data_IF_684439272494
#
_entry.id   IF_684439272494
#
_cell.length_a   1.000
_cell.length_b   1.000
_cell.length_c   1.000
_cell.angle_alpha   90.00
_cell.angle_beta   90.00
_cell.angle_gamma   90.00
#
_symmetry.space_group_name_H-M   'P 1'
#
loop_
_entity.id
_entity.type
_entity.pdbx_description
1 polymer ?
#
# COMPACT_ATOMS: atom_id res chain seq x y z
N UNK A 1 10.74 36.90 -15.36
CA UNK A 1 9.43 36.87 -16.03
C UNK A 1 9.99 35.63 -15.96
N UNK A 2 9.05 34.85 -15.39
CA UNK A 2 9.13 33.22 -15.10
C UNK A 2 8.35 32.42 -16.25
N UNK A 3 9.56 31.87 -16.86
CA UNK A 3 8.58 31.14 -18.23
C UNK A 3 7.79 29.54 -17.48
N UNK A 4 6.28 30.03 -17.43
CA UNK A 4 6.19 28.37 -17.18
C UNK A 4 6.04 27.97 -18.39
N UNK A 5 6.88 27.22 -18.69
CA UNK A 5 6.61 25.96 -19.92
C UNK A 5 5.92 24.80 -19.08
N UNK A 6 4.75 24.49 -20.13
CA UNK A 6 3.28 23.29 -19.81
C UNK A 6 4.40 22.14 -20.05
N UNK A 7 5.27 21.95 -18.98
CA UNK A 7 5.54 19.96 -18.96
C UNK A 7 4.19 19.77 -19.11
N UNK A 8 3.78 19.19 -20.20
CA UNK A 8 3.18 18.18 -20.51
C UNK A 8 3.99 17.09 -19.88
N UNK A 9 3.05 16.44 -18.63
CA UNK A 9 4.01 15.51 -17.98
C UNK A 9 3.74 14.42 -18.69
N UNK A 10 4.71 14.03 -20.29
CA UNK A 10 4.20 13.08 -21.26
C UNK A 10 5.55 11.88 -20.53
N UNK A 11 5.28 10.64 -20.35
CA UNK A 11 5.45 9.89 -19.88
C UNK A 11 6.98 9.76 -20.52
N UNK A 12 8.37 9.20 -19.75
CA UNK A 12 9.41 9.09 -20.31
C UNK A 12 9.70 7.43 -21.58
N UNK A 13 10.36 7.49 -22.30
CA UNK A 13 10.20 6.32 -23.34
C UNK A 13 10.37 5.31 -22.58
N UNK A 14 11.43 5.16 -21.35
CA UNK A 14 11.56 4.17 -20.71
C UNK A 14 10.42 3.54 -20.07
N UNK A 15 9.79 4.55 -19.48
CA UNK A 15 8.55 3.83 -18.59
C UNK A 15 7.61 3.83 -19.44
N UNK A 16 7.08 3.95 -20.81
CA UNK A 16 6.42 3.52 -22.10
C UNK A 16 7.02 2.07 -22.02
N UNK A 17 8.05 1.96 -22.36
CA UNK A 17 8.37 0.27 -22.53
C UNK A 17 8.59 -0.35 -21.47
N UNK A 18 8.77 -0.08 -19.93
CA UNK A 18 8.15 -0.62 -19.16
C UNK A 18 6.48 -1.16 -18.86
N UNK A 19 5.86 -0.62 -19.23
CA UNK A 19 4.14 -0.62 -19.54
C UNK A 19 4.15 -1.34 -20.69
N UNK A 20 4.63 -1.31 -21.89
CA UNK A 20 4.37 -2.53 -22.83
C UNK A 20 5.10 -4.33 -22.40
N UNK A 21 6.05 -4.23 -21.74
CA UNK A 21 6.93 -5.16 -21.35
C UNK A 21 6.08 -5.40 -19.68
N UNK A 22 4.68 -4.96 -19.56
CA UNK A 22 4.37 -5.67 -17.83
C UNK A 22 4.02 -6.94 -17.90
N UNK A 23 3.35 -7.75 -19.53
CA UNK A 23 3.01 -8.42 -19.61
C UNK A 23 3.84 -9.83 -19.82
N UNK A 24 5.22 -9.44 -20.30
CA UNK A 24 6.07 -10.32 -21.15
C UNK A 24 6.61 -11.70 -20.06
N UNK A 25 6.11 -12.71 -20.61
CA UNK A 25 6.51 -14.10 -20.01
C UNK A 25 7.58 -14.30 -19.43
N UNK A 26 9.33 -13.70 -20.27
CA UNK A 26 10.44 -13.56 -19.82
C UNK A 26 10.35 -12.91 -18.44
N UNK A 27 9.58 -11.99 -18.11
CA UNK A 27 9.69 -10.81 -16.94
C UNK A 27 8.73 -11.61 -15.58
N UNK A 28 7.73 -12.39 -16.15
CA UNK A 28 6.91 -12.80 -15.08
C UNK A 28 7.53 -14.18 -14.48
N UNK A 29 7.68 -14.12 -12.50
CA UNK A 29 8.09 -14.83 -11.87
C UNK A 29 9.44 -14.24 -11.20
N UNK A 30 10.01 -13.66 -11.98
CA UNK A 30 11.48 -12.87 -11.89
C UNK A 30 11.11 -11.98 -10.24
N UNK A 31 12.22 -12.12 -9.36
CA UNK A 31 11.88 -11.30 -8.32
C UNK A 31 11.63 -9.84 -8.73
N UNK A 32 11.16 -8.52 -7.94
CA UNK A 32 11.20 -7.28 -8.23
C UNK A 32 12.07 -6.81 -8.94
N UNK A 33 13.35 -7.05 -8.16
CA UNK A 33 14.55 -6.23 -8.46
C UNK A 33 15.32 -6.81 -9.97
N UNK A 34 15.14 -8.30 -9.67
CA UNK A 34 16.16 -8.78 -10.89
C UNK A 34 15.34 -7.98 -12.10
N UNK A 35 13.81 -8.35 -12.12
CA UNK A 35 12.74 -7.34 -13.12
C UNK A 35 13.44 -6.12 -14.02
N UNK A 36 13.21 -4.97 -12.54
CA UNK A 36 14.03 -3.78 -13.02
C UNK A 36 15.57 -4.08 -13.74
N UNK A 37 16.30 -5.06 -12.95
CA UNK A 37 17.60 -5.19 -14.09
C UNK A 37 17.49 -5.23 -15.85
N UNK A 38 16.54 -6.60 -15.72
CA UNK A 38 16.68 -7.67 -17.09
C UNK A 38 15.52 -6.43 -17.83
N UNK A 39 14.70 -5.75 -17.17
CA UNK A 39 14.19 -4.72 -17.80
C UNK A 39 14.77 -3.16 -18.39
N UNK A 40 15.86 -3.11 -17.58
CA UNK A 40 17.12 -2.32 -18.52
C UNK A 40 17.94 -2.60 -19.58
N UNK A 41 18.34 -3.46 -19.40
CA UNK A 41 18.97 -4.65 -20.72
C UNK A 41 18.64 -4.49 -21.61
N UNK A 42 17.49 -5.12 -21.37
CA UNK A 42 16.52 -4.89 -22.61
C UNK A 42 16.23 -3.22 -23.49
N UNK A 43 15.69 -2.92 -22.71
CA UNK A 43 16.12 -1.19 -23.34
C UNK A 43 17.30 -0.62 -23.90
N UNK A 44 18.13 -0.83 -23.35
CA UNK A 44 19.45 -0.53 -23.92
C UNK A 44 19.84 -1.36 -24.73
N UNK A 45 19.92 -2.51 -25.08
CA UNK A 45 19.54 -3.74 -26.28
C UNK A 45 18.69 -3.22 -27.72
N UNK A 46 17.66 -2.14 -27.33
CA UNK A 46 17.20 -1.62 -28.49
C UNK A 46 18.34 -0.33 -29.50
N UNK A 47 17.84 -1.33 -30.45
CA UNK A 47 18.47 -0.24 -32.04
C UNK A 47 17.56 1.72 -31.54
N UNK A 48 18.75 2.32 -32.15
CA UNK A 48 18.16 3.68 -32.48
C UNK A 48 16.94 3.70 -32.83
N UNK A 49 16.26 2.94 -34.18
CA UNK A 49 15.52 3.64 -34.62
C UNK A 49 14.08 3.16 -34.00
N UNK A 50 14.00 2.56 -32.88
CA UNK A 50 13.09 1.71 -32.19
C UNK A 50 13.34 2.64 -31.02
N UNK A 51 14.29 2.89 -30.57
CA UNK A 51 14.19 3.87 -29.47
C UNK A 51 13.64 5.32 -29.47
N UNK A 52 14.09 5.93 -30.96
CA UNK A 52 13.55 7.03 -31.36
C UNK A 52 11.69 7.08 -31.38
N UNK A 53 11.34 5.47 -32.26
CA UNK A 53 10.28 5.15 -32.45
C UNK A 53 9.11 4.75 -30.80
N UNK A 54 9.97 4.68 -29.98
CA UNK A 54 8.89 4.25 -28.26
C UNK A 54 9.13 6.29 -27.95
N UNK A 55 10.39 7.16 -28.35
CA UNK A 55 10.45 8.53 -27.77
C UNK A 55 9.15 9.18 -28.24
N UNK A 56 9.08 9.01 -29.49
CA UNK A 56 7.36 9.32 -30.24
C UNK A 56 6.28 8.85 -29.50
N UNK A 57 6.08 7.67 -29.69
CA UNK A 57 4.91 7.26 -28.55
C UNK A 57 5.01 7.36 -27.53
N UNK A 58 5.85 7.53 -26.63
CA UNK A 58 6.10 8.36 -25.24
C UNK A 58 5.56 9.84 -25.12
N UNK A 59 5.91 10.95 -25.84
CA UNK A 59 5.97 11.72 -26.37
C UNK A 59 4.34 11.88 -26.46
N UNK A 60 3.73 11.10 -27.42
CA UNK A 60 2.26 11.25 -27.75
C UNK A 60 0.92 10.69 -26.35
N UNK A 61 2.01 9.87 -25.54
CA UNK A 61 1.17 8.87 -24.64
C UNK A 61 0.22 10.15 -23.60
N UNK A 62 -1.20 9.32 -23.35
CA UNK A 62 -2.15 10.73 -22.24
C UNK A 62 -1.56 10.92 -21.22
N UNK A 63 -1.47 12.20 -20.99
CA UNK A 63 -0.71 12.41 -19.21
C UNK A 63 -1.59 11.71 -18.01
N UNK A 64 -1.52 10.92 -17.08
CA UNK A 64 -2.66 10.52 -16.50
C UNK A 64 -3.57 11.64 -15.71
N UNK A 65 -4.86 11.07 -16.04
CA UNK A 65 -5.55 11.98 -15.38
C UNK A 65 -5.16 12.04 -14.03
N UNK A 66 -5.16 13.42 -13.55
CA UNK A 66 -4.64 13.25 -12.12
C UNK A 66 -6.55 12.61 -11.97
N UNK A 67 -6.78 11.64 -10.78
CA UNK A 67 -8.20 11.46 -10.29
C UNK A 67 -8.53 12.51 -9.75
N UNK A 68 -9.49 13.50 -9.80
CA UNK A 68 -9.76 14.49 -8.88
C UNK A 68 -9.97 13.64 -7.30
N UNK A 69 -9.40 14.67 -6.53
CA UNK A 69 -9.46 13.53 -5.11
C UNK A 69 -10.97 14.01 -4.90
N UNK A 70 -11.14 12.68 -4.08
CA UNK A 70 -12.67 12.43 -4.05
C UNK A 70 -12.85 13.65 -2.45
N UNK A 71 -13.71 14.62 -3.01
CA UNK A 71 -13.58 15.49 -1.80
C UNK A 71 -13.52 14.68 -0.16
N UNK A 72 -12.51 15.24 0.40
CA UNK A 72 -12.28 14.78 1.73
C UNK A 72 -13.41 14.27 2.73
N UNK A 73 -14.50 14.85 2.52
CA UNK A 73 -15.85 14.32 2.82
C UNK A 73 -16.21 13.04 2.42
N UNK A 74 -16.05 12.61 1.11
CA UNK A 74 -16.31 11.26 0.80
C UNK A 74 -15.64 10.03 1.08
N UNK A 75 -14.63 10.67 1.23
CA UNK A 75 -13.25 9.88 1.93
C UNK A 75 -13.39 9.65 3.04
N UNK A 76 -13.85 10.87 4.46
CA UNK A 76 -13.83 10.69 5.48
C UNK A 76 -15.38 9.29 5.62
N UNK A 77 -15.91 9.78 4.63
CA UNK A 77 -17.47 8.55 5.06
C UNK A 77 -17.12 7.25 4.60
N UNK A 78 -16.25 7.22 3.46
CA UNK A 78 -15.83 5.25 2.86
C UNK A 78 -14.97 5.32 4.00
N UNK A 79 -13.85 6.22 4.49
CA UNK A 79 -13.05 5.45 5.31
C UNK A 79 -13.81 4.91 6.77
N UNK A 80 -14.91 5.58 6.83
CA UNK A 80 -15.93 5.54 7.88
C UNK A 80 -16.55 4.09 7.90
N UNK A 81 -16.93 4.16 6.42
CA UNK A 81 -17.68 2.63 6.16
C UNK A 81 -17.12 1.61 6.34
N UNK A 82 -15.85 1.81 5.98
CA UNK A 82 -14.40 0.44 5.96
C UNK A 82 -14.04 0.67 7.10
N UNK A 83 -13.86 1.02 8.61
CA UNK A 83 -13.93 1.18 9.97
C UNK A 83 -14.95 1.15 10.55
N UNK A 84 -16.31 0.48 9.89
CA UNK A 84 -16.64 -0.11 10.85
C UNK A 84 -16.25 -0.77 11.78
N UNK A 85 -16.44 -0.47 13.19
CA UNK A 85 -16.34 -0.24 14.53
C UNK A 85 -16.02 -1.92 14.42
N UNK A 86 -15.23 -2.46 14.64
CA UNK A 86 -15.21 -3.96 14.77
C UNK A 86 -15.49 -4.19 16.03
N UNK A 87 -16.85 -5.08 16.54
CA UNK A 87 -17.39 -5.59 17.51
C UNK A 87 -15.95 -5.66 18.47
N UNK A 88 -15.77 -5.04 19.82
CA UNK A 88 -14.67 -5.57 20.33
C UNK A 88 -14.14 -6.86 20.57
N UNK A 89 -13.35 -7.56 20.18
CA UNK A 89 -12.91 -8.44 20.44
C UNK A 89 -13.45 -9.75 22.06
N UNK A 90 -13.37 -10.74 21.80
CA UNK A 90 -14.01 -10.93 23.56
C UNK A 90 -12.47 -10.92 25.03
N UNK A 91 -11.53 -10.48 23.99
CA UNK A 91 -10.37 -10.02 25.00
C UNK A 91 -10.32 -8.39 25.29
N UNK A 92 -10.66 -7.76 24.33
CA UNK A 92 -11.28 -6.41 24.47
C UNK A 92 -12.38 -5.97 25.29
N UNK A 93 -12.95 -6.32 25.47
CA UNK A 93 -14.22 -6.73 26.33
C UNK A 93 -13.40 -7.16 27.69
N UNK A 94 -13.03 -8.60 27.59
CA UNK A 94 -12.19 -8.61 29.01
C UNK A 94 -11.21 -7.84 29.75
N UNK A 95 -10.78 -7.37 29.23
CA UNK A 95 -9.45 -6.34 29.29
C UNK A 95 -10.47 -5.17 30.14
N UNK A 96 -11.32 -4.75 28.82
CA UNK A 96 -12.38 -3.14 30.08
C UNK A 96 -13.30 -3.75 31.06
N UNK A 97 -13.41 -4.88 31.24
CA UNK A 97 -14.09 -5.39 32.69
C UNK A 97 -13.18 -5.48 33.73
N UNK A 98 -11.75 -6.16 33.58
CA UNK A 98 -10.96 -6.48 34.68
C UNK A 98 -9.95 -4.80 35.04
N UNK A 99 -9.42 -3.89 34.23
CA UNK A 99 -8.77 -3.37 34.29
C UNK A 99 -8.85 -2.29 35.75
N UNK A 100 -9.82 -1.94 35.93
CA UNK A 100 -9.65 -1.09 36.71
C UNK A 100 -9.34 -1.97 38.55
N UNK A 101 -9.62 -3.15 37.95
CA UNK A 101 -8.77 -4.00 39.22
C UNK A 101 -7.52 -3.94 39.75
N UNK A 102 -6.72 -3.37 38.47
CA UNK A 102 -5.35 -2.83 38.54
C UNK A 102 -5.09 -1.60 38.81
N UNK A 103 -6.35 -0.63 38.88
CA UNK A 103 -5.78 0.98 38.66
C UNK A 103 -4.57 1.53 39.25
N UNK A 104 -4.16 0.57 40.93
CA UNK A 104 -2.87 0.84 41.82
C UNK A 104 -1.64 0.64 41.03
N UNK A 105 -1.61 -0.41 39.94
CA UNK A 105 -0.49 -0.35 39.21
C UNK A 105 -0.37 0.19 37.67
N UNK A 106 1.22 0.35 37.28
CA UNK A 106 1.36 1.61 36.00
C UNK A 106 0.83 0.52 34.94
N UNK A 107 0.39 1.29 33.50
CA UNK A 107 -0.40 0.84 32.62
C UNK A 107 0.00 -0.69 32.39
N UNK A 108 1.20 -0.49 32.02
CA UNK A 108 2.10 -1.89 31.25
C UNK A 108 1.85 -3.11 32.37
N UNK A 109 2.21 -3.02 33.55
CA UNK A 109 1.69 -4.07 34.43
C UNK A 109 0.54 -4.49 34.78
N UNK A 110 -0.79 -3.53 34.99
CA UNK A 110 -2.05 -3.83 34.34
C UNK A 110 -2.45 -4.26 33.46
N UNK A 111 -1.77 -4.62 32.02
CA UNK A 111 -1.83 -5.59 30.49
C UNK A 111 -1.65 -6.81 31.18
N UNK A 112 0.00 -6.90 31.59
CA UNK A 112 0.67 -8.09 32.11
C UNK A 112 -0.43 -8.71 32.89
N UNK A 113 -1.27 -8.21 34.20
CA UNK A 113 -2.19 -9.01 34.91
C UNK A 113 -3.50 -9.38 34.56
N UNK A 114 -4.06 -8.72 33.63
CA UNK A 114 -5.38 -8.81 33.12
C UNK A 114 -4.78 -9.95 32.39
N UNK A 115 -3.53 -9.81 31.41
CA UNK A 115 -3.54 -11.13 30.39
C UNK A 115 -3.14 -12.65 31.37
N UNK A 116 -2.21 -12.46 31.91
CA UNK A 116 -2.44 -13.75 33.05
C UNK A 116 -3.72 -14.25 33.79
N UNK A 117 -4.56 -13.01 34.18
CA UNK A 117 -6.16 -13.99 34.37
C UNK A 117 -7.30 -14.10 33.17
N UNK A 118 -6.72 -13.48 31.80
CA UNK A 118 -7.36 -14.11 30.84
C UNK A 118 -6.97 -15.54 30.36
N UNK A 119 -5.55 -15.77 30.36
CA UNK A 119 -5.01 -17.07 30.36
C UNK A 119 -5.44 -18.43 31.05
N UNK A 120 -5.82 -17.98 32.39
CA UNK A 120 -6.15 -18.70 33.32
C UNK A 120 -7.73 -18.87 33.41
N UNK A 121 -8.79 -17.65 32.75
CA UNK A 121 -9.54 -17.82 31.96
C UNK A 121 -10.29 -19.22 30.95
N UNK A 122 -9.34 -18.79 30.10
CA UNK A 122 -9.08 -19.42 28.66
C UNK A 122 -9.17 -21.32 28.82
N UNK A 123 -7.99 -21.06 29.66
CA UNK A 123 -7.66 -22.52 30.44
C UNK A 123 -9.09 -23.12 31.19
N UNK A 124 -9.71 -22.49 32.31
CA UNK A 124 -10.64 -23.10 32.51
C UNK A 124 -12.18 -23.32 31.58
N UNK A 125 -12.22 -22.45 30.70
CA UNK A 125 -13.31 -22.34 29.50
C UNK A 125 -13.08 -23.40 28.38
N UNK A 126 -11.47 -24.32 28.85
CA UNK A 126 -11.22 -25.23 27.47
C UNK A 126 -11.58 -24.35 26.50
N UNK A 127 -11.37 -22.90 26.43
CA UNK A 127 -11.62 -22.07 24.93
C UNK A 127 -9.93 -21.94 24.31
N UNK A 128 -9.34 -22.70 23.16
CA UNK A 128 -8.44 -22.01 23.03
C UNK A 128 -7.68 -20.53 22.75
#
# INVERSE_FOLDING_TARGET
>A
MLRFVPRRLAIGAYTLFMMEQKNNPKLKGLKIADRGKMTSKLYKALNPNDKAALEKRAAAHPGFKRKEKEPKELKAAKAAKTSTPRAPSEYAKFVQANIGRFEKLPHLDRMKAVAKLWKQQQMRTGKP
#
